data_IF_305160620519
#
_entry.id   IF_305160620519
#
_cell.length_a   1.000
_cell.length_b   1.000
_cell.length_c   1.000
_cell.angle_alpha   90.00
_cell.angle_beta   90.00
_cell.angle_gamma   90.00
#
_symmetry.space_group_name_H-M   'P 1'
#
loop_
_entity.id
_entity.type
_entity.pdbx_description
1 polymer ?
#
# COMPACT_ATOMS: atom_id res chain seq x y z
N UNK A 1 6.01 24.50 15.82
CA UNK A 1 6.56 23.04 15.26
C UNK A 1 7.61 21.91 15.59
N UNK A 2 7.00 21.25 16.73
CA UNK A 2 8.11 20.34 17.21
C UNK A 2 8.56 19.36 16.49
N UNK A 3 9.50 19.86 15.51
CA UNK A 3 10.20 18.45 14.65
C UNK A 3 10.89 17.19 15.56
N UNK A 4 9.34 16.05 16.16
CA UNK A 4 10.19 14.98 16.28
C UNK A 4 10.55 14.24 15.40
N UNK A 5 12.49 15.20 14.77
CA UNK A 5 13.25 13.83 14.25
C UNK A 5 13.29 12.96 15.04
N UNK A 6 13.49 11.43 14.54
CA UNK A 6 13.32 10.26 15.32
C UNK A 6 14.84 10.16 15.59
N UNK A 7 15.55 10.17 16.53
CA UNK A 7 16.94 10.18 17.14
C UNK A 7 17.57 8.76 16.32
N UNK A 8 16.61 7.67 16.07
CA UNK A 8 17.26 6.57 15.40
C UNK A 8 17.79 6.87 13.67
N UNK A 9 17.45 8.11 13.25
CA UNK A 9 18.18 8.18 11.90
C UNK A 9 19.87 8.64 11.98
N UNK A 10 20.18 9.38 13.13
CA UNK A 10 21.55 9.99 13.59
C UNK A 10 21.99 9.09 14.66
N UNK A 11 21.79 8.91 15.66
CA UNK A 11 22.04 8.17 16.61
C UNK A 11 21.53 6.68 16.99
N UNK A 12 21.83 5.62 16.78
CA UNK A 12 21.66 4.04 16.65
C UNK A 12 21.52 3.19 17.97
N UNK A 13 23.00 4.08 18.46
CA UNK A 13 23.19 3.95 19.76
C UNK A 13 22.60 4.03 21.20
N UNK A 14 21.60 4.97 21.15
CA UNK A 14 20.09 5.27 22.12
C UNK A 14 19.37 4.59 22.20
N UNK A 15 19.42 3.41 21.17
CA UNK A 15 18.40 1.91 20.95
C UNK A 15 18.79 0.86 21.94
N UNK A 16 19.88 1.12 22.82
CA UNK A 16 20.84 0.51 23.81
C UNK A 16 20.92 0.50 25.42
N UNK A 17 20.02 1.28 25.42
CA UNK A 17 20.10 2.02 27.09
C UNK A 17 18.35 1.13 27.72
N UNK A 18 18.42 0.95 28.65
CA UNK A 18 17.31 0.17 29.71
C UNK A 18 16.23 0.92 29.13
N UNK A 19 15.92 2.08 29.24
CA UNK A 19 14.78 2.88 28.78
C UNK A 19 14.14 2.66 27.12
N UNK A 20 14.51 1.99 26.76
CA UNK A 20 14.56 1.38 25.26
C UNK A 20 12.90 0.71 25.41
N UNK A 21 12.79 -0.28 26.68
CA UNK A 21 11.80 -1.13 26.54
C UNK A 21 10.64 0.02 27.05
N UNK A 22 10.66 1.15 28.04
CA UNK A 22 9.42 1.88 27.70
C UNK A 22 9.44 2.77 27.06
N UNK A 23 10.11 2.99 26.33
CA UNK A 23 9.89 3.67 25.03
C UNK A 23 8.86 2.72 23.88
N UNK A 24 9.32 1.53 23.55
CA UNK A 24 8.60 0.40 23.08
C UNK A 24 6.99 -0.04 23.96
N UNK A 25 6.80 0.17 25.03
CA UNK A 25 5.57 -0.04 25.53
C UNK A 25 4.77 1.44 25.27
N UNK A 26 4.86 2.46 25.32
CA UNK A 26 4.81 3.94 25.23
C UNK A 26 4.39 3.63 23.72
N UNK A 27 5.03 3.37 22.34
CA UNK A 27 4.65 3.27 21.34
C UNK A 27 3.83 2.46 20.87
N UNK A 28 3.86 1.68 21.26
CA UNK A 28 2.81 0.64 21.37
C UNK A 28 1.03 0.80 21.96
N UNK A 29 1.43 0.83 22.89
CA UNK A 29 0.01 1.61 23.81
C UNK A 29 -0.38 2.85 22.82
N UNK A 30 0.25 3.85 22.69
CA UNK A 30 -0.53 4.64 21.96
C UNK A 30 -1.08 4.92 20.82
N UNK A 31 -0.54 3.19 19.83
CA UNK A 31 -1.11 3.63 18.73
C UNK A 31 -1.96 2.32 18.89
N UNK A 32 -2.35 1.73 19.95
CA UNK A 32 -3.28 0.81 19.85
C UNK A 32 -4.38 1.01 20.66
N UNK A 33 -4.19 2.40 21.46
CA UNK A 33 -5.14 2.83 22.63
C UNK A 33 -5.81 4.51 21.28
N UNK A 34 -6.03 4.44 20.08
CA UNK A 34 -6.10 5.64 19.41
C UNK A 34 -7.43 6.48 19.90
N UNK A 35 -7.90 5.45 20.75
CA UNK A 35 -9.42 6.61 20.92
C UNK A 35 -8.84 7.42 22.35
N UNK A 36 -7.78 7.74 23.05
CA UNK A 36 -6.92 8.20 24.15
C UNK A 36 -6.70 9.66 23.17
N UNK A 37 -6.26 10.21 22.18
CA UNK A 37 -5.51 10.41 20.87
C UNK A 37 -6.39 11.26 20.52
N UNK A 38 -6.83 12.38 20.75
CA UNK A 38 -7.97 13.62 19.61
C UNK A 38 -6.76 13.59 18.62
N UNK A 39 -6.10 13.84 18.30
CA UNK A 39 -5.42 14.46 16.92
C UNK A 39 -5.22 13.18 16.02
N UNK A 40 -5.58 12.59 14.91
CA UNK A 40 -5.07 11.56 14.36
C UNK A 40 -3.60 11.50 13.64
N UNK A 41 -3.30 12.77 13.35
CA UNK A 41 -1.84 13.05 13.05
C UNK A 41 -0.87 12.87 13.93
N UNK A 42 -0.90 12.98 15.35
CA UNK A 42 0.09 12.47 16.11
C UNK A 42 0.16 10.80 16.22
N UNK A 43 -1.25 9.98 15.89
CA UNK A 43 -0.99 8.75 15.49
C UNK A 43 -0.29 8.35 13.95
N UNK A 44 -0.31 9.29 13.27
CA UNK A 44 0.10 9.12 12.12
C UNK A 44 1.79 9.62 12.36
N UNK A 45 2.34 9.87 13.23
CA UNK A 45 3.61 10.21 13.51
C UNK A 45 3.88 8.79 14.35
N UNK A 46 3.30 8.57 15.30
CA UNK A 46 4.15 7.10 15.90
C UNK A 46 4.24 5.87 14.96
N UNK A 47 2.81 5.92 14.06
CA UNK A 47 2.89 4.86 12.60
C UNK A 47 4.45 5.37 11.68
N UNK A 48 4.65 6.64 11.44
CA UNK A 48 6.18 6.45 10.93
C UNK A 48 7.63 6.41 11.24
N UNK A 49 6.91 6.74 13.03
CA UNK A 49 8.20 6.02 14.20
C UNK A 49 8.42 4.39 13.42
N UNK A 50 7.49 3.76 13.70
CA UNK A 50 7.15 2.23 13.49
C UNK A 50 7.93 1.78 11.83
N UNK A 51 7.37 2.51 10.90
CA UNK A 51 7.76 2.51 9.60
C UNK A 51 9.08 2.70 9.69
N UNK A 52 9.65 3.67 10.26
CA UNK A 52 11.29 4.20 10.05
C UNK A 52 12.02 3.32 11.09
N UNK A 53 11.57 2.36 12.21
CA UNK A 53 12.16 1.42 12.88
C UNK A 53 12.08 0.37 12.25
N UNK A 54 11.16 -0.08 11.46
CA UNK A 54 11.80 -1.20 10.37
C UNK A 54 13.36 -1.67 9.59
N UNK A 55 13.13 -2.81 9.82
CA UNK A 55 14.61 -3.41 9.34
C UNK A 55 14.82 -3.42 7.74
N UNK A 56 13.62 -3.20 6.96
CA UNK A 56 13.35 -2.97 5.60
C UNK A 56 13.99 -1.81 4.97
N UNK A 57 13.41 -1.02 6.03
CA UNK A 57 13.83 0.78 5.68
C UNK A 57 15.37 0.77 6.18
N UNK A 58 15.47 0.56 7.59
CA UNK A 58 16.87 1.08 8.58
C UNK A 58 17.02 -0.46 9.12
N UNK A 59 17.93 -0.79 8.30
CA UNK A 59 18.90 -2.36 8.77
C UNK A 59 19.72 -2.42 10.58
N UNK A 60 19.79 -0.76 10.93
CA UNK A 60 20.56 -0.36 12.11
C UNK A 60 19.44 -0.71 13.32
N UNK A 61 17.92 -0.33 12.81
CA UNK A 61 17.26 -0.51 13.90
C UNK A 61 16.75 -2.29 14.51
N UNK A 62 17.13 -3.17 13.64
CA UNK A 62 16.70 -4.52 13.96
C UNK A 62 16.22 -4.97 14.77
N UNK A 63 16.91 -4.17 16.09
CA UNK A 63 16.75 -5.26 17.68
C UNK A 63 15.76 -4.15 18.35
N UNK A 64 15.40 -3.19 17.61
CA UNK A 64 14.45 -1.91 18.33
C UNK A 64 13.31 -2.45 17.66
N UNK A 65 13.17 -2.78 16.52
CA UNK A 65 11.99 -3.49 15.88
C UNK A 65 11.09 -4.65 16.72
N UNK A 66 12.29 -5.49 16.58
CA UNK A 66 12.20 -7.38 17.27
C UNK A 66 11.23 -7.41 18.70
N UNK A 67 12.17 -5.98 19.30
CA UNK A 67 11.31 -5.44 20.53
C UNK A 67 9.61 -5.30 20.84
N UNK A 68 9.83 -4.11 19.74
CA UNK A 68 8.52 -4.19 19.69
C UNK A 68 7.68 -5.18 18.96
N UNK A 69 7.93 -5.64 18.26
CA UNK A 69 6.60 -6.94 17.67
C UNK A 69 6.41 -7.93 18.09
N UNK A 70 7.50 -8.45 19.39
CA UNK A 70 7.42 -9.06 20.32
C UNK A 70 6.77 -9.26 21.24
N UNK A 71 6.29 -7.42 21.77
CA UNK A 71 5.58 -6.86 22.85
C UNK A 71 4.56 -7.40 22.75
N UNK A 72 4.05 -8.01 24.58
CA UNK A 72 2.73 -8.59 24.23
C UNK A 72 1.30 -8.21 23.89
N UNK A 73 1.54 -6.61 24.15
CA UNK A 73 0.83 -5.54 23.50
C UNK A 73 0.49 -5.52 21.96
N UNK A 74 1.80 -5.88 21.06
CA UNK A 74 2.12 -5.63 19.98
C UNK A 74 1.41 -6.57 18.76
N UNK A 75 1.62 -8.09 19.83
CA UNK A 75 1.42 -9.37 19.16
C UNK A 75 -0.32 -9.34 19.51
N UNK A 76 -0.90 -9.05 20.44
CA UNK A 76 -2.58 -8.88 20.53
C UNK A 76 -3.05 -7.74 19.71
N UNK A 77 -2.50 -6.88 19.69
CA UNK A 77 -3.57 -5.66 19.80
C UNK A 77 -3.07 -4.63 18.02
N UNK A 78 -1.73 -4.74 17.93
CA UNK A 78 -1.12 -4.04 17.00
C UNK A 78 -1.80 -3.87 15.36
N UNK A 79 -2.30 -5.14 15.10
CA UNK A 79 -2.85 -5.60 13.77
C UNK A 79 -4.14 -4.62 13.28
N UNK A 80 -5.51 -5.46 14.58
CA UNK A 80 -6.18 -4.73 14.55
C UNK A 80 -6.32 -3.55 14.70
N UNK A 81 -5.38 -2.69 15.21
CA UNK A 81 -5.52 -1.17 15.24
C UNK A 81 -4.60 -0.08 14.30
N UNK A 82 -3.91 -1.31 13.65
CA UNK A 82 -3.42 -0.43 12.21
C UNK A 82 -4.35 -0.73 11.15
N UNK A 83 -5.02 -1.81 11.08
CA UNK A 83 -6.05 -2.00 10.04
C UNK A 83 -6.87 -0.85 9.87
N UNK A 84 -7.39 -0.65 11.36
CA UNK A 84 -8.60 0.53 11.85
C UNK A 84 -7.98 1.64 11.43
N UNK A 85 -6.91 1.82 11.80
CA UNK A 85 -6.31 3.29 11.19
C UNK A 85 -6.36 3.17 9.69
N UNK A 86 -5.97 2.49 9.00
CA UNK A 86 -5.60 2.45 7.37
C UNK A 86 -7.17 2.75 6.92
N UNK A 87 -8.51 2.62 7.56
CA UNK A 87 -9.45 2.53 7.49
C UNK A 87 -9.92 4.33 7.95
N UNK A 88 -9.97 4.74 8.77
CA UNK A 88 -9.82 5.66 9.70
C UNK A 88 -9.24 7.20 8.95
N UNK A 89 -8.10 7.18 8.64
CA UNK A 89 -7.22 7.98 7.80
C UNK A 89 -8.79 8.49 6.35
N UNK A 90 -9.52 7.49 5.76
CA UNK A 90 -10.13 8.27 4.41
C UNK A 90 -10.92 10.00 5.57
N UNK A 91 -10.84 9.73 7.18
CA UNK A 91 -12.41 10.88 6.85
C UNK A 91 -11.42 12.32 7.85
N UNK A 92 -9.77 12.18 7.28
CA UNK A 92 -9.44 13.52 8.53
C UNK A 92 -10.14 14.76 8.18
N UNK A 93 -10.61 14.48 6.86
CA UNK A 93 -11.10 16.05 6.72
C UNK A 93 -10.29 17.57 6.26
N UNK A 94 -9.14 17.29 5.91
CA UNK A 94 -8.51 18.92 5.48
C UNK A 94 -7.88 18.91 4.39
N UNK A 95 -7.14 19.55 3.89
CA UNK A 95 -7.20 20.18 2.58
C UNK A 95 -5.34 20.05 2.22
N UNK A 96 -4.59 19.38 2.69
CA UNK A 96 -3.51 19.07 2.48
C UNK A 96 -3.54 17.22 2.43
N UNK A 97 -4.47 16.36 2.68
CA UNK A 97 -4.61 15.56 3.31
C UNK A 97 -4.10 14.35 2.75
N UNK A 98 -4.66 14.66 0.93
CA UNK A 98 -4.53 13.50 -0.03
C UNK A 98 -3.65 12.85 -0.05
N UNK A 99 -2.19 13.62 0.11
CA UNK A 99 -0.45 13.19 0.22
C UNK A 99 -0.31 12.35 1.38
N UNK A 100 -1.14 12.89 2.65
CA UNK A 100 -0.59 12.23 3.57
C UNK A 100 -1.23 10.79 4.12
N UNK A 101 -2.75 10.96 3.40
CA UNK A 101 -3.14 9.52 3.65
C UNK A 101 -2.04 8.47 3.31
N UNK A 102 -2.39 8.03 1.90
CA UNK A 102 -1.36 7.10 0.87
C UNK A 102 0.07 7.11 1.53
N UNK A 103 0.60 8.22 2.49
CA UNK A 103 1.99 7.97 2.71
C UNK A 103 1.84 7.16 4.12
N UNK A 104 0.59 7.48 4.97
CA UNK A 104 0.27 6.46 6.31
C UNK A 104 0.14 5.58 5.59
N UNK A 105 -0.89 4.84 4.43
CA UNK A 105 -1.16 3.45 4.05
C UNK A 105 -0.03 2.96 3.26
N UNK A 106 1.07 3.59 2.96
CA UNK A 106 2.45 3.02 2.66
C UNK A 106 3.30 2.69 4.16
N UNK A 107 3.25 3.25 5.27
CA UNK A 107 3.70 3.32 5.77
C UNK A 107 3.07 1.54 7.08
N UNK A 108 2.16 1.86 6.96
CA UNK A 108 1.08 0.66 7.51
C UNK A 108 1.37 -1.04 6.50
N UNK A 109 1.02 -0.35 5.15
CA UNK A 109 1.20 -1.97 4.89
C UNK A 109 2.94 -2.04 4.56
N UNK A 110 3.72 -1.20 4.22
CA UNK A 110 5.25 -1.88 5.13
C UNK A 110 5.31 -2.42 6.38
N UNK A 111 4.74 -2.08 7.26
CA UNK A 111 4.78 -2.74 8.82
C UNK A 111 4.19 -3.69 8.77
N UNK A 112 3.13 -4.13 7.89
CA UNK A 112 1.64 -5.18 8.02
C UNK A 112 2.65 -6.08 7.36
N UNK A 113 3.65 -5.96 6.28
CA UNK A 113 4.35 -7.15 5.81
C UNK A 113 5.52 -7.61 7.03
N UNK A 114 6.24 -6.54 7.52
CA UNK A 114 6.77 -7.12 8.38
C UNK A 114 6.79 -8.08 9.66
N UNK A 115 5.31 -7.60 10.31
CA UNK A 115 4.38 -8.01 11.19
C UNK A 115 3.94 -9.63 10.60
N UNK A 116 3.57 -9.87 9.38
CA UNK A 116 2.65 -11.02 8.61
C UNK A 116 4.23 -11.74 8.73
N UNK A 117 5.54 -11.47 8.64
CA UNK A 117 6.94 -12.61 8.91
C UNK A 117 6.89 -13.24 9.96
N UNK A 118 6.23 -12.33 10.92
CA UNK A 118 6.44 -13.28 12.43
C UNK A 118 5.69 -14.06 12.89
N UNK A 119 5.53 -15.19 13.12
CA UNK A 119 5.04 -16.00 13.18
C UNK A 119 3.99 -15.78 14.32
N UNK A 120 4.41 -15.10 15.52
CA UNK A 120 3.44 -14.65 16.87
C UNK A 120 2.52 -13.51 15.99
N UNK A 121 2.56 -13.15 15.39
CA UNK A 121 0.94 -12.24 14.47
C UNK A 121 0.24 -12.88 13.78
N UNK A 122 0.76 -14.30 13.70
CA UNK A 122 -0.61 -14.56 12.52
C UNK A 122 -1.77 -15.07 13.40
N UNK A 123 -1.99 -16.14 14.40
CA UNK A 123 -2.70 -16.00 15.27
C UNK A 123 -3.85 -14.63 15.34
N UNK A 124 -3.15 -13.06 15.21
CA UNK A 124 -4.14 -11.84 15.36
C UNK A 124 -4.67 -11.79 14.12
N UNK A 125 -3.71 -12.10 12.82
CA UNK A 125 -4.28 -11.61 11.57
C UNK A 125 -5.57 -12.78 11.00
N UNK A 126 -5.33 -14.10 11.21
CA UNK A 126 -6.49 -14.70 11.18
C UNK A 126 -7.76 -14.87 12.13
N UNK A 127 -7.66 -13.67 13.19
CA UNK A 127 -8.67 -13.70 14.15
C UNK A 127 -9.87 -12.36 13.57
N UNK A 128 -9.02 -11.48 12.81
CA UNK A 128 -9.14 -10.09 12.30
C UNK A 128 -9.81 -10.93 10.80
N UNK A 129 -9.36 -11.69 10.33
CA UNK A 129 -9.76 -11.94 8.78
C UNK A 129 -11.15 -12.89 9.10
N UNK A 130 -11.36 -13.58 10.23
CA UNK A 130 -13.01 -14.09 10.06
C UNK A 130 -13.78 -13.40 11.02
N UNK A 131 -13.49 -12.23 11.88
CA UNK A 131 -14.21 -11.08 12.69
C UNK A 131 -15.27 -10.32 11.61
N UNK A 132 -14.22 -10.37 10.09
CA UNK A 132 -15.27 -9.79 8.98
C UNK A 132 -15.89 -8.66 8.61
N UNK A 133 -15.90 -7.79 10.53
CA UNK A 133 -16.39 -6.03 10.23
C UNK A 133 -15.30 -5.31 9.44
N UNK A 134 -13.98 -4.96 10.49
CA UNK A 134 -12.62 -4.22 9.99
C UNK A 134 -12.45 -5.12 9.13
N UNK A 135 -12.26 -6.16 8.63
CA UNK A 135 -11.41 -6.68 7.49
C UNK A 135 -11.91 -6.24 6.27
N UNK A 136 -13.35 -5.92 6.25
CA UNK A 136 -14.45 -6.37 5.28
C UNK A 136 -13.86 -4.55 4.23
N UNK A 137 -13.90 -3.59 5.49
CA UNK A 137 -13.85 -2.32 5.26
C UNK A 137 -12.04 -1.97 4.87
N UNK A 138 -11.16 -2.75 5.92
CA UNK A 138 -9.94 -2.43 5.42
C UNK A 138 -9.85 -2.93 3.74
N UNK A 139 -10.25 -4.27 3.79
CA UNK A 139 -10.41 -4.87 2.13
C UNK A 139 -11.15 -3.50 1.11
N UNK A 140 -11.95 -3.52 1.73
CA UNK A 140 -12.76 -2.43 0.32
C UNK A 140 -11.82 -1.26 0.53
N UNK A 141 -11.26 -0.06 1.42
CA UNK A 141 -10.26 0.87 1.27
C UNK A 141 -8.88 0.02 0.21
N UNK A 142 -8.61 -0.93 0.70
CA UNK A 142 -7.60 -1.26 -0.22
C UNK A 142 -7.82 -1.16 -1.38
N UNK A 143 -8.95 -1.92 -1.86
CA UNK A 143 -9.35 -2.25 -3.54
C UNK A 143 -9.36 -0.72 -4.45
N UNK A 144 -9.99 0.41 -3.19
CA UNK A 144 -10.46 1.44 -3.87
C UNK A 144 -9.01 2.26 -3.77
N UNK A 145 -8.43 2.09 -3.18
CA UNK A 145 -6.73 3.19 -2.74
C UNK A 145 -5.99 2.49 -4.39
N UNK A 146 -6.06 1.03 -4.43
CA UNK A 146 -5.44 0.01 -5.70
C UNK A 146 -5.87 0.58 -7.22
N UNK A 147 -6.95 0.44 -7.51
CA UNK A 147 -7.86 1.21 -8.19
C UNK A 147 -7.56 3.18 -8.72
N UNK A 148 -7.58 4.03 -7.82
CA UNK A 148 -6.97 5.41 -7.69
C UNK A 148 -5.48 5.41 -8.67
N UNK A 149 -4.96 4.58 -7.49
CA UNK A 149 -3.35 4.59 -7.47
C UNK A 149 -2.70 3.81 -8.61
N UNK A 150 -3.44 3.14 -9.45
CA UNK A 150 -3.23 2.52 -10.85
C UNK A 150 -3.60 3.50 -11.58
N UNK A 151 -4.65 4.05 -11.69
CA UNK A 151 -5.65 5.14 -13.23
C UNK A 151 -4.45 6.44 -12.72
N UNK A 152 -4.37 7.01 -11.78
CA UNK A 152 -3.76 7.88 -11.73
C UNK A 152 -2.03 8.03 -11.97
N UNK A 153 -1.36 6.76 -11.77
CA UNK A 153 0.18 5.89 -12.34
C UNK A 153 0.21 6.11 -13.71
N UNK A 154 -0.88 5.70 -14.61
CA UNK A 154 -0.84 5.33 -15.81
C UNK A 154 -1.37 6.96 -16.23
N UNK A 155 -1.67 7.74 -16.15
CA UNK A 155 -1.79 9.07 -16.00
C UNK A 155 -0.96 9.95 -16.40
N UNK A 156 -0.41 10.04 -15.50
CA UNK A 156 0.57 10.73 -14.60
C UNK A 156 1.98 10.17 -15.76
N UNK A 157 2.29 8.50 -16.18
CA UNK A 157 3.07 8.07 -16.78
C UNK A 157 3.02 8.51 -18.33
N UNK A 158 1.64 8.35 -19.12
CA UNK A 158 1.36 9.08 -20.24
C UNK A 158 1.69 10.78 -20.32
N UNK A 159 1.68 11.44 -18.93
CA UNK A 159 1.91 12.95 -19.54
C UNK A 159 3.86 13.27 -19.53
N UNK A 160 4.38 12.46 -18.61
CA UNK A 160 5.51 12.36 -18.56
C UNK A 160 6.26 11.84 -19.85
N UNK A 161 5.73 10.62 -20.49
CA UNK A 161 5.82 10.25 -21.85
C UNK A 161 5.76 11.43 -23.06
N UNK A 162 4.74 12.09 -22.53
CA UNK A 162 4.15 13.31 -23.65
C UNK A 162 5.13 14.69 -24.00
N UNK A 163 5.58 14.91 -22.52
CA UNK A 163 6.66 15.59 -22.50
C UNK A 163 8.09 15.15 -22.98
N UNK A 164 8.29 13.89 -22.54
CA UNK A 164 9.71 13.67 -22.84
C UNK A 164 9.33 13.50 -24.72
N UNK A 165 8.19 13.21 -25.52
CA UNK A 165 8.57 13.31 -26.64
C UNK A 165 8.40 14.55 -27.60
N UNK A 166 8.10 15.50 -27.06
CA UNK A 166 8.25 16.65 -26.79
C UNK A 166 9.55 17.08 -26.91
N UNK A 167 10.30 16.82 -25.83
CA UNK A 167 11.89 17.42 -25.70
C UNK A 167 12.75 16.85 -26.17
N UNK A 168 12.34 15.21 -26.92
CA UNK A 168 13.05 14.70 -27.82
C UNK A 168 13.21 15.17 -29.28
N UNK A 169 12.22 16.35 -29.76
CA UNK A 169 12.29 16.71 -30.83
C UNK A 169 12.75 18.42 -30.53
N UNK A 170 14.44 17.99 -30.74
CA UNK A 170 14.86 19.32 -30.37
C UNK A 170 14.71 20.22 -31.14
N UNK A 171 14.01 20.18 -32.83
CA UNK A 171 14.16 21.30 -33.83
C UNK A 171 12.65 21.83 -33.26
N UNK A 172 11.93 21.79 -32.54
CA UNK A 172 10.76 22.20 -31.84
C UNK A 172 10.35 22.72 -31.06
N UNK A 173 11.15 21.52 -29.61
CA UNK A 173 11.59 22.20 -28.65
C UNK A 173 12.37 23.46 -28.28
N UNK A 174 13.87 24.05 -29.32
CA UNK A 174 14.12 24.76 -29.50
C UNK A 174 14.04 26.24 -29.81
N UNK A 175 12.53 26.19 -30.29
CA UNK A 175 11.97 27.12 -31.13
C UNK A 175 10.79 27.58 -29.94
N UNK A 176 10.64 26.52 -28.68
CA UNK A 176 9.33 27.14 -27.80
C UNK A 176 10.55 28.45 -26.77
N UNK A 177 9.64 29.19 -26.33
CA UNK A 177 9.84 30.44 -25.00
C UNK A 177 11.09 29.60 -24.38
N UNK A 178 11.77 29.94 -23.72
CA UNK A 178 12.48 30.14 -22.65
C UNK A 178 11.76 29.29 -21.03
N UNK A 179 10.44 30.31 -21.37
CA UNK A 179 9.35 29.91 -20.22
C UNK A 179 8.93 28.83 -19.83
N UNK A 180 8.44 28.73 -21.63
CA UNK A 180 7.23 27.13 -21.54
C UNK A 180 8.46 25.70 -21.27
N UNK A 181 9.88 26.16 -21.39
CA UNK A 181 10.65 24.94 -21.39
C UNK A 181 11.08 24.74 -20.20
N UNK A 182 10.70 25.87 -19.11
CA UNK A 182 11.16 25.67 -17.85
C UNK A 182 9.52 25.13 -17.16
N UNK A 183 8.41 25.51 -17.56
CA UNK A 183 7.16 24.61 -17.29
C UNK A 183 7.18 23.83 -17.78
N UNK A 184 7.18 23.20 -18.58
CA UNK A 184 7.47 21.53 -18.75
C UNK A 184 8.12 20.76 -18.26
N UNK A 185 9.53 21.32 -17.69
CA UNK A 185 10.40 20.78 -17.29
C UNK A 185 10.32 20.08 -15.52
N UNK A 186 9.60 21.41 -15.70
CA UNK A 186 9.18 21.67 -14.18
C UNK A 186 7.76 20.74 -13.56
N UNK A 187 7.02 20.40 -14.63
CA UNK A 187 5.50 19.43 -15.20
C UNK A 187 6.12 17.97 -14.90
N UNK A 188 7.37 18.08 -15.93
CA UNK A 188 7.77 16.35 -15.59
C UNK A 188 8.67 15.92 -14.39
N UNK A 189 9.22 16.88 -13.91
CA UNK A 189 9.66 16.79 -12.11
C UNK A 189 8.67 16.20 -11.46
N UNK A 190 7.84 16.92 -11.76
CA UNK A 190 6.50 17.01 -10.64
C UNK A 190 6.20 15.50 -10.73
N UNK A 191 5.51 15.19 -12.10
CA UNK A 191 4.87 13.88 -12.34
C UNK A 191 5.69 13.15 -12.11
N UNK A 192 7.12 12.74 -12.68
CA UNK A 192 7.91 12.01 -12.12
C UNK A 192 7.70 11.16 -10.69
N UNK A 193 7.51 12.52 -9.66
CA UNK A 193 7.81 12.58 -8.68
C UNK A 193 6.40 11.96 -7.56
N UNK A 194 5.30 11.86 -8.03
CA UNK A 194 4.05 11.74 -7.98
C UNK A 194 3.95 10.40 -8.38
N UNK A 195 4.56 9.68 -9.68
CA UNK A 195 4.18 8.48 -10.21
C UNK A 195 4.97 7.52 -9.46
N UNK A 196 6.20 7.75 -9.14
CA UNK A 196 7.07 7.10 -8.40
C UNK A 196 6.68 7.29 -7.03
N UNK A 197 5.85 8.05 -6.31
CA UNK A 197 5.28 7.87 -5.08
C UNK A 197 4.11 6.98 -5.43
N UNK A 198 2.66 6.72 -6.45
CA UNK A 198 1.94 5.81 -6.41
C UNK A 198 2.21 4.75 -6.86
N UNK A 199 3.07 4.58 -7.62
CA UNK A 199 3.82 3.23 -8.37
C UNK A 199 3.90 2.55 -6.72
N UNK A 200 5.03 2.77 -5.90
CA UNK A 200 5.52 2.30 -4.65
C UNK A 200 4.61 1.89 -3.70
N UNK A 201 3.35 3.01 -3.60
CA UNK A 201 2.13 2.22 -2.26
C UNK A 201 1.74 1.29 -3.52
N UNK A 202 1.18 1.31 -5.00
CA UNK A 202 0.45 0.16 -5.67
C UNK A 202 1.55 -1.18 -5.58
N UNK A 203 2.60 -1.20 -5.56
CA UNK A 203 3.21 -2.35 -5.20
C UNK A 203 3.30 -3.01 -4.06
N UNK A 204 3.04 -2.56 -2.57
CA UNK A 204 3.32 -2.71 -1.52
C UNK A 204 1.70 -3.29 -1.16
N UNK A 205 0.77 -2.52 -1.95
CA UNK A 205 -0.77 -3.25 -1.59
C UNK A 205 -1.03 -4.54 -2.69
N UNK A 206 -0.19 -4.73 -3.81
CA UNK A 206 -0.45 -5.96 -4.62
C UNK A 206 0.57 -6.53 -3.72
N UNK A 207 1.17 -6.65 -3.13
CA UNK A 207 1.86 -7.98 -2.03
C UNK A 207 0.93 -7.97 -0.85
N UNK A 208 0.58 -7.03 -0.70
CA UNK A 208 -0.60 -7.52 0.59
C UNK A 208 -2.10 -8.45 -0.01
N UNK A 209 -2.47 -8.07 -0.71
CA UNK A 209 -3.01 -8.37 -1.53
C UNK A 209 -2.96 -10.38 -2.21
N UNK A 210 -1.95 -10.22 -2.32
CA UNK A 210 -1.15 -11.75 -2.91
C UNK A 210 -0.97 -12.67 -1.33
N UNK A 211 -0.82 -11.90 -0.13
CA UNK A 211 -0.78 -12.52 1.15
C UNK A 211 -2.49 -13.14 1.33
N UNK A 212 -3.02 -12.30 1.38
CA UNK A 212 -4.75 -11.93 1.76
C UNK A 212 -5.49 -12.79 0.91
N UNK A 213 -5.24 -12.93 -0.35
CA UNK A 213 -6.02 -13.82 -1.22
C UNK A 213 -5.37 -15.45 -1.04
N UNK A 214 -4.18 -15.57 -0.43
CA UNK A 214 -3.55 -17.22 -0.45
C UNK A 214 -4.18 -17.72 1.09
N UNK A 215 -4.45 -16.61 2.00
CA UNK A 215 -5.05 -17.19 3.06
C UNK A 215 -6.60 -16.92 3.28
N UNK A 216 -7.13 -16.27 2.77
CA UNK A 216 -8.51 -15.57 2.92
C UNK A 216 -9.33 -15.29 1.49
N UNK A 217 -9.91 -16.64 1.27
CA UNK A 217 -10.73 -16.60 -0.11
C UNK A 217 -12.31 -15.74 -0.09
N UNK A 218 -12.39 -16.14 0.99
CA UNK A 218 -14.46 -16.03 1.24
C UNK A 218 -14.40 -14.36 1.04
N UNK A 219 -13.83 -13.56 1.64
CA UNK A 219 -14.06 -12.25 1.73
C UNK A 219 -14.23 -11.96 0.35
N UNK A 220 -13.65 -11.92 -0.66
CA UNK A 220 -13.29 -11.38 -2.23
C UNK A 220 -14.56 -12.32 -3.22
N UNK A 221 -15.03 -13.34 -2.46
CA UNK A 221 -15.83 -13.82 -3.21
C UNK A 221 -17.96 -13.83 -2.86
N UNK A 222 -17.92 -12.26 -1.64
CA UNK A 222 -19.18 -12.33 -1.19
C UNK A 222 -19.61 -11.37 -2.55
N UNK A 223 -21.03 -11.23 -2.92
CA UNK A 223 -21.59 -10.72 -3.89
C UNK A 223 -21.85 -9.01 -3.04
N UNK A 224 -21.64 -8.45 -2.10
CA UNK A 224 -21.63 -7.07 -2.38
C UNK A 224 -20.23 -6.59 -2.81
N UNK A 225 -19.36 -7.18 -3.50
CA UNK A 225 -18.27 -6.87 -4.20
C UNK A 225 -19.08 -6.69 -6.12
N UNK A 226 -20.23 -6.56 -5.93
CA UNK A 226 -20.94 -6.45 -7.26
C UNK A 226 -20.00 -4.76 -7.74
N UNK A 227 -19.71 -3.88 -7.64
CA UNK A 227 -18.54 -3.03 -7.38
C UNK A 227 -17.14 -3.40 -8.14
N UNK A 228 -17.11 -4.54 -7.54
CA UNK A 228 -15.46 -5.20 -7.82
C UNK A 228 -16.02 -5.81 -9.62
N UNK A 229 -17.00 -6.25 -10.02
CA UNK A 229 -17.69 -6.68 -11.10
C UNK A 229 -17.87 -5.71 -12.23
N UNK A 230 -18.48 -5.40 -12.02
CA UNK A 230 -18.77 -3.46 -12.66
C UNK A 230 -17.22 -2.47 -12.75
N UNK A 231 -16.18 -2.65 -11.49
CA UNK A 231 -15.16 -2.29 -11.90
C UNK A 231 -13.56 -2.79 -12.97
N UNK A 232 -14.03 -4.35 -12.34
CA UNK A 232 -12.80 -4.91 -13.15
C UNK A 232 -13.24 -5.23 -14.41
N UNK A 233 -14.49 -4.94 -14.89
CA UNK A 233 -14.75 -4.90 -16.92
C UNK A 233 -14.05 -3.41 -17.21
N UNK A 234 -14.30 -2.37 -16.38
CA UNK A 234 -13.21 -1.07 -16.90
C UNK A 234 -12.01 -1.42 -16.69
N UNK A 235 -10.85 -2.10 -15.91
CA UNK A 235 -9.66 -1.95 -15.74
C UNK A 235 -9.74 -3.69 -16.79
N UNK A 236 -10.08 -4.44 -17.18
CA UNK A 236 -9.87 -5.38 -18.66
C UNK A 236 -10.32 -4.55 -19.74
N UNK A 237 -10.93 -3.60 -19.74
CA UNK A 237 -11.62 -2.90 -20.99
C UNK A 237 -10.60 -1.64 -21.25
N UNK A 238 -9.92 -1.25 -20.33
CA UNK A 238 -8.34 -0.12 -20.38
C UNK A 238 -7.61 -0.85 -20.46
N UNK A 239 -7.20 -1.72 -19.78
CA UNK A 239 -5.71 -2.47 -19.90
C UNK A 239 -5.64 -2.35 -21.64
N UNK A 240 -6.38 -4.00 -22.18
CA UNK A 240 -6.15 -4.39 -23.09
C UNK A 240 -5.89 -3.67 -24.68
N UNK A 241 -6.38 -2.36 -24.78
CA UNK A 241 -6.13 -1.80 -26.26
C UNK A 241 -4.55 -1.14 -25.79
N UNK A 242 -3.74 -0.45 -24.71
CA UNK A 242 -2.95 0.01 -24.47
C UNK A 242 -1.91 -1.05 -24.63
N UNK A 243 -1.64 -2.20 -24.01
CA UNK A 243 -0.92 -3.34 -23.56
C UNK A 243 -0.64 -3.62 -25.15
N UNK A 244 -0.89 -3.74 -26.01
CA UNK A 244 -0.80 -4.13 -27.67
C UNK A 244 -0.47 -3.30 -28.36
N UNK A 245 0.19 -1.95 -28.14
CA UNK A 245 0.43 -0.81 -29.05
C UNK A 245 2.18 -0.52 -28.17
N UNK A 246 2.08 -1.28 -27.25
CA UNK A 246 3.36 -0.78 -26.36
C UNK A 246 4.57 -1.80 -26.40
N UNK A 247 4.31 -3.32 -27.52
CA UNK A 247 5.29 -4.37 -27.31
C UNK A 247 6.50 -3.77 -28.31
N UNK A 248 7.21 -2.40 -28.37
CA UNK A 248 7.88 -2.09 -29.42
C UNK A 248 8.67 -0.91 -28.57
N UNK A 249 8.65 -0.59 -27.24
CA UNK A 249 9.09 0.48 -26.48
C UNK A 249 9.49 -0.27 -25.13
N UNK A 250 10.85 -0.12 -24.78
CA UNK A 250 11.22 -0.38 -23.42
C UNK A 250 10.47 0.16 -21.80
N UNK A 251 9.42 0.24 -22.02
CA UNK A 251 8.63 0.66 -20.61
C UNK A 251 9.00 -0.88 -19.51
N UNK A 252 8.94 -0.81 -17.96
CA UNK A 252 9.58 -1.30 -17.48
C UNK A 252 9.11 -2.22 -16.80
N UNK A 253 9.43 -3.69 -17.13
CA UNK A 253 9.12 -5.45 -17.07
C UNK A 253 8.32 -5.67 -15.35
N UNK A 254 8.48 -4.63 -14.77
CA UNK A 254 7.84 -4.73 -13.39
C UNK A 254 6.35 -4.14 -13.54
N UNK A 255 5.87 -3.67 -14.68
CA UNK A 255 4.22 -3.29 -15.25
C UNK A 255 3.87 -4.70 -15.58
N UNK A 256 4.49 -4.97 -16.16
CA UNK A 256 4.01 -6.13 -16.84
C UNK A 256 3.95 -7.61 -16.26
N UNK A 257 4.84 -7.73 -14.83
CA UNK A 257 5.32 -8.90 -14.09
C UNK A 257 3.51 -8.26 -13.02
N UNK A 258 3.63 -6.93 -13.06
CA UNK A 258 2.57 -6.55 -11.68
C UNK A 258 0.74 -6.80 -12.25
N UNK A 259 0.44 -6.65 -13.45
CA UNK A 259 -0.63 -6.44 -14.52
C UNK A 259 -0.91 -8.23 -14.29
N UNK A 260 0.39 -8.88 -14.68
CA UNK A 260 -0.03 -10.70 -14.68
C UNK A 260 -0.28 -10.99 -13.92
N UNK A 261 0.35 -10.67 -12.63
CA UNK A 261 0.16 -11.03 -11.14
C UNK A 261 -1.51 -10.93 -10.79
N UNK A 262 -1.66 -9.59 -10.91
CA UNK A 262 -2.93 -9.23 -10.64
C UNK A 262 -4.05 -10.21 -11.26
N UNK A 263 -3.82 -10.69 -12.55
CA UNK A 263 -4.69 -11.54 -13.50
C UNK A 263 -4.28 -12.64 -13.08
N UNK A 264 -3.53 -13.37 -13.08
CA UNK A 264 -3.05 -14.66 -12.55
C UNK A 264 -4.10 -14.83 -11.28
N UNK A 265 -3.40 -14.25 -9.74
CA UNK A 265 -4.61 -13.94 -8.41
C UNK A 265 -5.82 -14.00 -8.96
N UNK A 266 -6.46 -13.49 -10.45
CA UNK A 266 -7.74 -13.25 -10.09
C UNK A 266 -8.39 -14.53 -10.91
N UNK A 267 -7.93 -14.96 -11.69
CA UNK A 267 -8.13 -16.45 -13.06
C UNK A 267 -8.21 -17.43 -11.85
N UNK A 268 -6.96 -17.66 -11.38
CA UNK A 268 -6.71 -18.57 -10.39
C UNK A 268 -8.22 -18.66 -9.61
N UNK A 269 -8.77 -18.00 -9.49
CA UNK A 269 -10.36 -17.68 -8.33
C UNK A 269 -11.19 -18.75 -8.82
N UNK A 270 -11.64 -18.80 -10.28
CA UNK A 270 -12.54 -19.24 -11.07
C UNK A 270 -12.27 -20.54 -11.25
N UNK A 271 -11.64 -21.08 -11.16
CA UNK A 271 -11.75 -22.30 -11.22
C UNK A 271 -11.17 -23.92 -10.49
N UNK A 272 -11.86 -23.16 -9.12
CA UNK A 272 -11.31 -23.71 -7.83
C UNK A 272 -13.01 -24.62 -7.42
N UNK A 273 -14.06 -24.46 -7.97
CA UNK A 273 -15.12 -25.00 -7.69
C UNK A 273 -15.79 -25.13 -9.35
N UNK A 274 -15.61 -25.97 -9.98
CA UNK A 274 -16.70 -27.29 -9.94
C UNK A 274 -16.31 -28.61 -9.69
N UNK A 275 -16.74 -29.00 -8.80
CA UNK A 275 -17.64 -30.29 -8.90
C UNK A 275 -18.34 -30.74 -10.08
N UNK A 276 -18.35 -31.74 -10.21
CA UNK A 276 -19.19 -32.44 -11.55
C UNK A 276 -20.16 -32.85 -10.65
N UNK A 277 -21.17 -32.98 -11.22
CA UNK A 277 -22.56 -33.34 -10.75
C UNK A 277 -22.84 -34.97 -10.67
N UNK A 278 -23.38 -35.07 -9.36
CA UNK A 278 -23.87 -36.76 -8.87
C UNK A 278 -24.46 -37.13 -9.97
N UNK A 279 -24.03 -38.36 -10.56
CA UNK A 279 -25.36 -39.20 -11.44
C UNK A 279 -25.22 -40.47 -10.80
N UNK A 280 -26.04 -40.61 -9.37
CA UNK A 280 -26.68 -42.14 -9.21
C UNK A 280 -27.42 -42.88 -10.67
N UNK A 281 -27.17 -43.80 -10.94
CA UNK A 281 -27.60 -44.70 -11.53
C UNK A 281 -27.11 -46.40 -11.37
N UNK A 282 -27.79 -47.41 -11.01
CA UNK A 282 -27.76 -48.70 -11.08
C UNK A 282 -26.59 -49.45 -10.54
N UNK A 283 -26.35 -49.98 -9.18
CA UNK A 283 -27.03 -51.51 -8.69
C UNK A 283 -27.50 -51.63 -7.76
#
# INVERSE_FOLDING_TARGET
SIHFRCPARYSPQVLYEPCVQNIVTFLVVFICSQNYIRNPYLIAKLVEVLFVTNPAVQPRTQRFSEMMENHQLSVKHLVPALMKFYTDVEHTGATSEFYDKFTIRYHISTIFKSLWQNMGHHGTFLEEFNSGKQFVRYINMLINDTTFLLDESLESLKRIHEVQEEMKNKEQWDQLPREQQQSRQSQLTQDERVSRSYLALATETVDMFHILTKQVQKPFLRPVSTTLTRKNAHLNHALFPGLQRQRGSRTPHLLMLFLTKIKITFTGCQHSHIQPPTTTIEH
#
